data_IF_927309026403
#
_entry.id   IF_927309026403
#
_cell.length_a   1.000
_cell.length_b   1.000
_cell.length_c   1.000
_cell.angle_alpha   90.00
_cell.angle_beta   90.00
_cell.angle_gamma   90.00
#
_symmetry.space_group_name_H-M   'P 1'
#
loop_
_entity.id
_entity.type
_entity.pdbx_description
1 polymer ?
#
# COMPACT_ATOMS: atom_id res chain seq x y z
N UNK A 1 -10.31 9.32 -24.44
CA UNK A 1 -8.86 9.75 -23.33
C UNK A 1 -9.88 10.32 -22.58
N UNK A 2 -8.94 10.03 -21.21
CA UNK A 2 -9.88 10.70 -20.08
C UNK A 2 -8.37 11.15 -18.97
N UNK A 3 -8.58 12.51 -18.41
CA UNK A 3 -7.63 12.64 -17.38
C UNK A 3 -8.02 12.86 -16.43
N UNK A 4 -8.18 12.94 -15.32
CA UNK A 4 -8.62 13.55 -13.77
C UNK A 4 -6.58 14.16 -12.82
N UNK A 5 -7.20 15.03 -11.86
CA UNK A 5 -6.06 15.40 -11.18
C UNK A 5 -6.93 15.67 -9.92
N UNK A 6 -6.22 15.39 -8.90
CA UNK A 6 -7.00 16.02 -7.79
C UNK A 6 -6.36 16.04 -6.46
N UNK A 7 -6.66 16.83 -5.04
CA UNK A 7 -6.05 16.67 -4.10
C UNK A 7 -6.88 16.48 -2.86
N UNK A 8 -5.85 15.69 -2.05
CA UNK A 8 -6.85 15.24 -1.02
C UNK A 8 -6.21 15.24 0.29
N UNK A 9 -7.11 15.45 0.97
CA UNK A 9 -6.57 15.59 2.52
C UNK A 9 -7.42 14.47 3.25
N UNK A 10 -6.76 13.82 3.97
CA UNK A 10 -7.00 12.47 4.45
C UNK A 10 -7.28 13.03 6.14
N UNK A 11 -7.93 12.16 7.43
CA UNK A 11 -8.04 12.85 8.45
C UNK A 11 -7.21 11.85 9.27
N UNK A 12 -6.58 12.80 10.00
CA UNK A 12 -6.30 12.51 11.94
C UNK A 12 -7.10 11.43 12.05
N UNK A 13 -6.91 9.97 12.48
CA UNK A 13 -7.69 9.48 13.34
C UNK A 13 -7.66 9.58 14.93
N UNK A 14 -8.66 9.58 15.55
CA UNK A 14 -8.31 9.60 16.81
C UNK A 14 -6.96 9.47 17.82
N UNK A 15 -6.83 8.23 17.24
CA UNK A 15 -5.39 7.56 18.00
C UNK A 15 -3.96 8.24 17.46
N UNK A 16 -3.94 8.71 16.26
CA UNK A 16 -3.21 10.29 16.45
C UNK A 16 -2.98 11.33 17.63
N UNK A 17 -4.49 11.51 17.90
CA UNK A 17 -5.23 12.76 18.19
C UNK A 17 -4.52 12.46 19.78
N UNK A 18 -4.80 11.11 20.18
CA UNK A 18 -4.58 10.43 21.57
C UNK A 18 -3.29 9.99 22.15
N UNK A 19 -2.38 10.26 20.99
CA UNK A 19 -1.03 9.53 20.92
C UNK A 19 -0.29 9.18 22.31
N UNK A 20 -0.31 10.61 22.99
CA UNK A 20 0.21 10.94 24.32
C UNK A 20 -0.26 10.35 25.94
N UNK A 21 -1.54 9.96 25.19
CA UNK A 21 -2.70 9.39 26.38
C UNK A 21 -2.48 7.82 26.43
N UNK A 22 -1.64 7.20 25.49
CA UNK A 22 -1.29 5.78 25.23
C UNK A 22 -0.35 5.02 26.11
N UNK A 23 -0.68 4.30 26.89
CA UNK A 23 0.40 3.25 27.87
C UNK A 23 2.06 3.57 26.89
N UNK A 24 3.05 4.14 28.07
CA UNK A 24 4.28 3.93 27.68
C UNK A 24 4.94 2.65 27.42
N UNK A 25 5.89 2.42 26.89
CA UNK A 25 6.73 1.35 26.24
C UNK A 25 7.94 0.79 27.29
N UNK A 26 7.80 0.19 27.62
CA UNK A 26 9.20 -0.77 28.29
C UNK A 26 9.79 -1.57 27.02
N UNK A 27 11.04 -1.92 26.53
CA UNK A 27 11.87 -2.65 25.92
C UNK A 27 12.89 -3.50 26.81
N UNK A 28 12.70 -4.31 27.00
CA UNK A 28 13.73 -5.55 27.54
C UNK A 28 14.87 -6.21 26.71
N UNK A 29 15.85 -5.95 26.63
CA UNK A 29 16.69 -6.73 25.72
C UNK A 29 17.42 -7.19 25.79
N UNK A 30 17.69 -9.05 25.78
CA UNK A 30 18.44 -10.01 25.95
C UNK A 30 19.29 -10.90 25.44
N UNK A 31 20.15 -11.49 26.13
CA UNK A 31 21.63 -11.74 25.52
C UNK A 31 20.90 -13.09 24.94
N UNK A 32 22.08 -13.68 23.98
CA UNK A 32 21.79 -14.98 23.19
C UNK A 32 21.69 -16.01 24.47
N UNK A 33 22.01 -15.69 25.66
CA UNK A 33 22.30 -16.83 26.54
C UNK A 33 20.86 -16.36 27.59
N UNK A 34 19.60 -15.41 27.10
CA UNK A 34 18.41 -15.44 27.70
C UNK A 34 18.94 -14.53 29.20
N UNK A 35 19.96 -13.64 29.19
CA UNK A 35 20.21 -12.96 30.23
C UNK A 35 19.74 -11.07 30.01
N UNK A 36 19.01 -10.99 31.19
CA UNK A 36 18.59 -9.57 30.37
C UNK A 36 19.85 -8.61 30.58
N UNK A 37 20.00 -7.87 29.32
CA UNK A 37 21.03 -6.80 28.93
C UNK A 37 20.66 -5.68 29.19
N UNK A 38 19.43 -5.16 28.99
CA UNK A 38 19.40 -3.76 28.91
C UNK A 38 17.69 -3.64 28.92
N UNK A 39 17.04 -2.58 29.99
CA UNK A 39 15.94 -2.21 30.04
C UNK A 39 15.65 -0.46 29.73
N UNK A 40 14.64 -0.23 28.82
CA UNK A 40 14.63 0.74 28.32
C UNK A 40 13.15 1.24 28.43
N UNK A 41 12.75 2.75 28.68
CA UNK A 41 11.48 2.81 29.26
C UNK A 41 11.26 3.92 27.96
N UNK A 42 10.33 3.75 27.11
CA UNK A 42 9.91 4.94 25.73
C UNK A 42 9.11 6.01 26.40
N UNK A 43 8.98 7.38 26.86
CA UNK A 43 8.61 8.16 26.56
C UNK A 43 7.62 8.56 25.28
N UNK A 44 6.18 8.66 25.36
CA UNK A 44 5.91 9.33 24.06
C UNK A 44 5.98 10.48 23.31
N UNK A 45 5.82 10.94 22.74
CA UNK A 45 6.73 12.66 22.20
C UNK A 45 5.98 12.91 20.98
N UNK A 46 5.25 13.84 20.42
CA UNK A 46 5.00 14.67 19.45
C UNK A 46 6.02 15.42 18.34
N UNK A 47 6.21 15.45 17.88
CA UNK A 47 7.65 16.12 16.75
C UNK A 47 6.16 17.16 16.18
N UNK A 48 5.93 18.16 16.15
CA UNK A 48 5.29 19.40 15.93
C UNK A 48 3.89 19.45 16.27
N UNK A 49 3.20 19.73 14.79
CA UNK A 49 1.74 19.64 15.21
C UNK A 49 1.61 18.44 14.19
N UNK A 50 0.68 18.04 14.69
CA UNK A 50 -0.31 16.84 13.92
C UNK A 50 -1.24 17.75 12.51
N UNK A 51 -0.75 16.58 11.52
CA UNK A 51 -1.06 17.58 10.22
C UNK A 51 -1.75 16.74 9.66
N UNK A 52 -3.07 16.83 8.47
CA UNK A 52 -3.77 15.67 7.94
C UNK A 52 -3.05 15.49 6.76
N UNK A 53 -2.81 14.40 6.77
CA UNK A 53 -2.05 14.21 5.36
C UNK A 53 -2.81 14.50 4.23
N UNK A 54 -1.37 14.79 3.44
CA UNK A 54 -2.14 15.50 1.62
C UNK A 54 -1.86 14.60 0.73
N UNK A 55 -2.96 14.17 -0.15
CA UNK A 55 -2.24 12.99 -1.30
C UNK A 55 -2.79 13.84 -2.88
N UNK A 56 -1.87 13.86 -3.45
CA UNK A 56 -2.14 14.43 -4.73
C UNK A 56 -1.77 13.19 -5.92
N UNK A 57 -3.27 12.82 -6.54
CA UNK A 57 -3.05 11.70 -7.21
C UNK A 57 -3.82 12.35 -9.11
N UNK A 58 -3.30 11.71 -9.67
CA UNK A 58 -3.17 11.85 -11.73
C UNK A 58 -3.88 10.65 -11.97
N UNK A 59 -4.60 10.63 -13.01
CA UNK A 59 -4.78 9.77 -14.13
C UNK A 59 -4.86 9.79 -15.07
N UNK A 60 -4.30 9.19 -16.11
CA UNK A 60 -4.86 9.05 -17.86
C UNK A 60 -5.33 7.46 -18.09
N UNK A 61 -6.25 8.21 -19.11
CA UNK A 61 -6.82 6.31 -19.47
C UNK A 61 -7.36 6.46 -21.22
N UNK A 62 -6.80 5.32 -21.67
CA UNK A 62 -7.00 5.81 -22.98
C UNK A 62 -8.00 4.40 -23.61
N UNK A 63 -9.04 4.18 -24.35
CA UNK A 63 -9.78 3.46 -24.57
C UNK A 63 -10.13 3.34 -26.03
N UNK A 64 -9.77 2.51 -27.04
CA UNK A 64 -10.00 2.15 -28.11
C UNK A 64 -9.99 0.87 -28.35
N UNK A 65 -10.80 0.49 -29.65
CA UNK A 65 -10.81 -0.14 -30.84
C UNK A 65 -9.92 -0.54 -31.77
N UNK A 66 -8.91 -1.35 -31.01
CA UNK A 66 -7.72 -2.21 -31.88
C UNK A 66 -8.03 -2.86 -33.18
N UNK A 67 -8.95 -3.60 -32.93
CA UNK A 67 -9.43 -4.23 -34.59
C UNK A 67 -10.66 -4.64 -34.37
N UNK A 68 -11.34 -5.12 -35.48
CA UNK A 68 -12.80 -5.49 -34.96
C UNK A 68 -13.06 -6.73 -33.58
N UNK A 69 -13.90 -6.23 -32.82
CA UNK A 69 -14.14 -6.73 -31.10
C UNK A 69 -12.34 -7.35 -30.55
N UNK A 70 -12.14 -6.32 -30.71
CA UNK A 70 -10.64 -6.29 -29.99
C UNK A 70 -11.03 -4.81 -29.75
N UNK A 71 -10.89 -4.62 -28.25
CA UNK A 71 -10.61 -3.35 -27.19
C UNK A 71 -9.56 -3.35 -26.52
N UNK A 72 -9.21 -2.18 -26.48
CA UNK A 72 -7.92 -2.26 -25.58
C UNK A 72 -8.29 -0.93 -24.41
N UNK A 73 -7.57 -0.89 -23.40
CA UNK A 73 -7.59 -0.12 -22.10
C UNK A 73 -6.23 0.44 -22.19
N UNK A 74 -5.56 1.56 -21.75
CA UNK A 74 -4.51 1.94 -21.16
C UNK A 74 -4.86 2.51 -20.09
N UNK A 75 -4.18 2.46 -18.93
CA UNK A 75 -4.23 3.12 -17.82
C UNK A 75 -3.11 3.64 -17.18
N UNK A 76 -2.80 4.55 -16.75
CA UNK A 76 -1.90 5.26 -15.59
C UNK A 76 -2.66 5.74 -14.61
N UNK A 77 -1.62 5.78 -13.39
CA UNK A 77 -2.24 6.56 -12.54
C UNK A 77 -0.76 6.43 -11.58
N UNK A 78 -1.07 7.96 -10.74
CA UNK A 78 0.00 7.94 -9.84
C UNK A 78 -0.68 8.51 -8.82
N UNK A 79 0.19 8.30 -7.17
CA UNK A 79 -0.94 8.94 -6.13
C UNK A 79 0.68 9.47 -5.29
N UNK A 80 0.92 10.81 -4.69
CA UNK A 80 2.30 11.26 -4.43
C UNK A 80 1.59 11.81 -2.60
N UNK A 81 1.68 11.27 -1.63
CA UNK A 81 0.87 11.38 -0.76
C UNK A 81 2.25 11.67 0.87
N UNK A 82 1.88 12.87 1.30
CA UNK A 82 2.63 13.36 2.21
C UNK A 82 2.07 13.81 3.45
N UNK A 83 2.85 13.82 4.64
CA UNK A 83 2.37 14.67 5.86
C UNK A 83 1.86 13.01 6.86
N UNK A 84 1.90 11.74 5.80
CA UNK A 84 2.12 10.51 6.77
C UNK A 84 2.25 10.46 7.97
N UNK A 85 1.46 9.59 8.79
CA UNK A 85 2.42 9.59 10.43
C UNK A 85 2.87 8.66 10.24
N UNK A 86 4.36 8.82 10.64
CA UNK A 86 5.66 7.95 11.22
C UNK A 86 5.69 8.04 12.59
N UNK A 87 6.17 6.83 13.17
CA UNK A 87 6.53 6.46 14.27
C UNK A 87 7.81 6.28 14.55
N UNK A 88 9.01 6.96 15.10
CA UNK A 88 9.96 6.43 15.11
C UNK A 88 11.51 6.26 16.30
N UNK A 89 11.46 5.38 16.93
CA UNK A 89 12.14 5.35 18.32
C UNK A 89 13.38 6.36 18.29
N UNK A 90 13.36 7.48 19.02
CA UNK A 90 14.69 7.95 19.30
C UNK A 90 15.30 7.90 20.65
N UNK A 91 16.62 7.54 20.41
CA UNK A 91 17.37 7.10 21.33
C UNK A 91 18.44 7.67 21.64
N UNK A 92 18.56 8.74 22.58
CA UNK A 92 20.08 9.57 23.40
C UNK A 92 20.62 9.00 24.28
N UNK A 93 21.43 9.30 25.00
CA UNK A 93 22.57 9.01 25.95
C UNK A 93 21.32 9.39 27.15
N UNK A 94 20.60 10.27 27.13
CA UNK A 94 19.88 10.56 28.62
C UNK A 94 18.71 9.96 28.44
N UNK A 95 17.75 9.97 27.43
CA UNK A 95 16.84 9.22 26.84
C UNK A 95 16.23 8.32 25.66
N UNK A 96 15.54 7.44 26.05
CA UNK A 96 14.64 6.92 24.54
C UNK A 96 12.97 7.71 24.82
N UNK A 97 13.00 7.80 23.78
CA UNK A 97 11.43 8.70 23.39
C UNK A 97 10.96 7.84 21.73
N UNK A 98 9.74 7.50 21.92
CA UNK A 98 8.86 7.07 20.76
C UNK A 98 8.03 8.41 20.56
N UNK A 99 8.65 8.93 18.75
CA UNK A 99 8.44 10.24 18.41
C UNK A 99 7.11 9.81 17.41
N UNK A 100 6.14 10.45 16.96
CA UNK A 100 5.30 10.81 16.20
C UNK A 100 5.37 12.10 15.71
N UNK A 101 5.67 11.52 14.10
CA UNK A 101 5.52 12.39 12.91
C UNK A 101 4.62 13.16 12.28
N UNK A 102 4.37 14.20 11.48
CA UNK A 102 3.23 14.30 10.43
C UNK A 102 4.51 14.60 9.20
N UNK A 103 5.56 13.85 8.61
CA UNK A 103 6.52 13.75 7.64
C UNK A 103 6.89 12.78 7.14
N UNK A 104 6.08 11.52 7.38
CA UNK A 104 5.92 10.41 6.28
C UNK A 104 5.64 11.02 4.59
N UNK A 105 5.65 9.98 4.03
CA UNK A 105 5.50 10.15 2.62
C UNK A 105 5.38 8.36 1.74
N UNK A 106 4.35 8.48 1.03
CA UNK A 106 4.26 7.48 0.30
C UNK A 106 4.01 7.60 -1.47
N UNK A 107 4.33 7.27 -2.21
CA UNK A 107 4.15 7.20 -3.48
C UNK A 107 3.88 5.68 -4.22
N UNK A 108 2.70 5.83 -4.74
CA UNK A 108 2.34 5.00 -5.80
C UNK A 108 1.72 5.45 -7.47
N UNK A 109 2.26 4.35 -7.92
CA UNK A 109 1.98 4.33 -9.65
C UNK A 109 2.00 2.95 -9.99
N UNK A 110 0.98 3.13 -10.86
CA UNK A 110 0.34 2.13 -11.93
C UNK A 110 0.38 2.35 -13.34
N UNK A 111 0.44 1.35 -13.90
CA UNK A 111 0.51 1.00 -15.32
C UNK A 111 -0.47 -0.41 -15.82
N UNK A 112 -1.68 0.06 -16.50
CA UNK A 112 -2.48 -1.10 -16.73
C UNK A 112 -2.26 -1.03 -18.21
N UNK A 113 -2.82 -2.42 -18.59
CA UNK A 113 -3.38 -2.01 -19.85
C UNK A 113 -4.39 -3.78 -19.91
N UNK A 114 -5.28 -3.63 -20.13
CA UNK A 114 -6.49 -4.28 -20.55
C UNK A 114 -6.98 -4.52 -21.48
N UNK A 115 -6.67 -5.54 -22.57
CA UNK A 115 -7.90 -6.49 -24.13
C UNK A 115 -8.50 -7.15 -23.94
N UNK A 116 -9.88 -6.65 -24.33
CA UNK A 116 -11.27 -7.52 -24.16
C UNK A 116 -11.52 -7.71 -25.86
N UNK A 117 -11.76 -9.28 -26.23
CA UNK A 117 -11.89 -9.63 -27.50
C UNK A 117 -12.98 -10.19 -27.20
N UNK A 118 -14.15 -9.73 -28.15
CA UNK A 118 -15.62 -10.60 -28.50
C UNK A 118 -15.29 -11.63 -29.28
N UNK A 119 -15.35 -12.45 -29.84
CA UNK A 119 -16.60 -13.44 -30.43
C UNK A 119 -17.39 -14.28 -30.64
N UNK A 120 -18.14 -14.52 -32.02
CA UNK A 120 -19.10 -15.53 -32.16
C UNK A 120 -20.42 -14.89 -31.14
N UNK A 121 -21.47 -15.32 -30.75
CA UNK A 121 -22.68 -15.07 -30.63
C UNK A 121 -22.48 -14.56 -29.05
N UNK A 122 -21.56 -15.02 -28.10
CA UNK A 122 -21.47 -15.54 -26.87
C UNK A 122 -19.98 -15.82 -26.16
N UNK A 123 -19.05 -15.77 -27.16
CA UNK A 123 -17.64 -15.63 -26.14
C UNK A 123 -16.79 -14.47 -26.12
N UNK A 124 -16.40 -14.67 -25.07
CA UNK A 124 -15.61 -13.02 -24.95
C UNK A 124 -14.41 -13.49 -23.65
N UNK A 125 -13.56 -12.84 -24.06
CA UNK A 125 -11.75 -13.16 -23.63
C UNK A 125 -11.13 -11.62 -22.93
N UNK A 126 -10.67 -11.96 -21.64
CA UNK A 126 -10.04 -10.50 -21.35
C UNK A 126 -8.77 -10.84 -20.76
N UNK A 127 -7.55 -10.20 -21.07
CA UNK A 127 -6.63 -10.25 -20.59
C UNK A 127 -6.02 -8.62 -19.95
N UNK A 128 -5.36 -9.01 -18.57
CA UNK A 128 -4.93 -7.75 -18.34
C UNK A 128 -3.71 -7.29 -17.92
N UNK A 129 -3.09 -6.94 -17.58
CA UNK A 129 -1.55 -6.74 -17.57
C UNK A 129 -1.78 -5.33 -15.98
N UNK A 130 -1.08 -5.50 -15.05
CA UNK A 130 -0.64 -4.18 -14.22
C UNK A 130 0.35 -4.12 -14.01
N UNK A 131 1.46 -3.28 -13.81
CA UNK A 131 2.93 -2.68 -13.24
C UNK A 131 2.92 -1.49 -12.31
N UNK A 132 2.83 -2.35 -11.28
CA UNK A 132 2.34 -1.18 -10.11
C UNK A 132 4.15 -1.21 -9.26
N UNK A 133 3.90 -0.09 -8.56
CA UNK A 133 5.22 0.28 -7.18
C UNK A 133 4.49 1.35 -6.24
N UNK A 134 4.75 0.34 -5.04
CA UNK A 134 4.03 1.84 -4.22
C UNK A 134 5.50 1.79 -2.62
N UNK A 135 5.59 2.50 -2.69
CA UNK A 135 6.83 2.80 -2.08
C UNK A 135 6.56 3.83 -0.67
N UNK A 136 7.18 3.67 0.06
CA UNK A 136 6.74 4.79 1.45
C UNK A 136 7.36 4.04 2.71
N UNK A 137 7.04 5.27 4.05
CA UNK A 137 8.10 4.92 5.34
C UNK A 137 7.20 3.44 5.85
N UNK A 138 7.80 3.00 6.10
CA UNK A 138 7.68 1.50 6.63
C UNK A 138 7.10 1.59 8.44
N UNK A 139 7.65 2.72 8.86
CA UNK A 139 6.75 2.57 10.21
C UNK A 139 5.33 3.24 9.88
N UNK A 140 4.29 3.27 9.55
CA UNK A 140 2.96 3.57 9.58
C UNK A 140 2.35 3.82 11.09
N UNK A 141 2.09 4.73 11.57
CA UNK A 141 1.83 4.85 12.49
C UNK A 141 0.29 3.67 12.90
N UNK A 142 -0.29 3.00 12.39
CA UNK A 142 -1.48 2.25 12.08
C UNK A 142 -1.15 0.52 12.50
N UNK A 143 0.26 0.84 12.08
CA UNK A 143 0.65 -0.60 12.07
C UNK A 143 1.38 -1.05 13.82
N UNK A 144 1.65 0.05 14.33
CA UNK A 144 2.08 -0.13 16.14
C UNK A 144 0.84 0.06 16.61
N UNK A 145 -0.29 1.06 16.38
CA UNK A 145 -1.16 1.29 17.47
C UNK A 145 -2.44 0.95 16.73
N UNK A 146 -2.69 -0.20 15.56
CA UNK A 146 -4.12 -0.57 15.32
C UNK A 146 -4.49 -1.41 15.68
N UNK A 147 -5.68 -2.31 15.45
CA UNK A 147 -5.75 -3.91 16.08
C UNK A 147 -5.07 -5.00 16.53
N UNK A 148 -3.90 -5.23 15.48
CA UNK A 148 -2.99 -6.13 15.72
C UNK A 148 -1.33 -5.38 15.57
N UNK A 149 -1.21 -4.73 16.69
CA UNK A 149 -0.19 -4.23 16.79
C UNK A 149 1.12 -4.71 16.86
N UNK A 150 1.97 -4.31 16.06
CA UNK A 150 3.56 -4.79 15.36
C UNK A 150 4.15 -4.71 16.85
N UNK A 151 4.75 -5.58 17.70
CA UNK A 151 5.58 -5.61 18.73
C UNK A 151 6.70 -5.13 18.75
N UNK A 152 7.56 -4.87 17.33
CA UNK A 152 8.70 -4.41 17.33
C UNK A 152 8.98 -3.47 16.50
N UNK A 153 9.38 -1.78 17.09
CA UNK A 153 9.43 -0.51 16.43
C UNK A 153 10.88 -0.31 15.84
N UNK A 154 11.05 -0.25 14.85
CA UNK A 154 12.38 -0.06 14.73
C UNK A 154 12.57 1.51 13.34
N UNK A 155 14.04 1.93 13.59
CA UNK A 155 14.02 3.34 13.17
C UNK A 155 13.14 3.25 11.77
N UNK A 156 12.34 4.83 11.33
CA UNK A 156 12.00 4.42 9.61
C UNK A 156 12.71 4.61 8.80
N UNK A 157 12.60 3.41 7.75
CA UNK A 157 12.53 2.54 6.69
C UNK A 157 11.88 3.44 5.21
N UNK A 158 12.41 3.60 4.49
CA UNK A 158 11.91 3.51 3.46
C UNK A 158 12.18 2.35 2.22
N UNK A 159 11.15 1.70 1.79
CA UNK A 159 11.01 0.66 0.90
C UNK A 159 9.78 0.30 0.41
N UNK A 160 9.50 -0.63 -0.69
CA UNK A 160 8.30 -1.16 -1.61
C UNK A 160 7.33 -1.20 -0.61
N UNK A 161 5.91 -1.28 -0.15
CA UNK A 161 4.74 -1.30 0.66
C UNK A 161 4.53 -3.30 0.79
N UNK A 162 4.08 -3.21 2.31
CA UNK A 162 4.25 -4.95 2.22
C UNK A 162 2.83 -5.95 1.12
N UNK A 163 2.24 -4.26 0.73
CA UNK A 163 1.10 -4.82 -0.41
C UNK A 163 1.46 -4.70 -2.07
N UNK A 164 2.62 -4.29 -2.52
CA UNK A 164 3.14 -4.14 -3.63
C UNK A 164 3.06 -5.62 -4.43
N UNK A 165 2.60 -5.35 -5.13
CA UNK A 165 2.41 -6.61 -6.11
C UNK A 165 3.00 -5.91 -7.95
N UNK A 166 4.32 -5.85 -8.18
CA UNK A 166 5.13 -5.02 -8.87
C UNK A 166 4.35 -5.31 -10.22
N UNK A 167 4.05 -6.80 -10.55
CA UNK A 167 3.31 -7.05 -11.67
C UNK A 167 2.48 -8.49 -11.15
N UNK A 168 1.15 -7.70 -12.40
CA UNK A 168 0.20 -8.89 -11.95
C UNK A 168 -0.44 -9.25 -13.66
N UNK A 169 -0.56 -10.36 -13.62
CA UNK A 169 -1.48 -10.84 -14.63
C UNK A 169 -2.78 -11.81 -14.80
N UNK A 170 -3.63 -11.18 -15.09
CA UNK A 170 -5.07 -11.58 -14.80
C UNK A 170 -5.96 -11.94 -16.30
N UNK A 171 -6.17 -13.11 -15.96
CA UNK A 171 -7.04 -13.94 -17.34
C UNK A 171 -8.22 -14.84 -17.24
N UNK A 172 -9.18 -14.01 -17.64
CA UNK A 172 -10.70 -14.80 -17.88
C UNK A 172 -10.99 -14.91 -19.06
N UNK A 173 -12.38 -15.52 -19.26
CA UNK A 173 -13.26 -15.46 -20.37
C UNK A 173 -14.37 -16.35 -20.21
N UNK A 174 -15.14 -16.55 -21.39
CA UNK A 174 -16.33 -17.46 -21.54
C UNK A 174 -16.63 -17.89 -23.02
N UNK A 175 -16.27 -18.97 -22.72
CA UNK A 175 -16.23 -19.89 -23.92
C UNK A 175 -17.41 -20.82 -24.34
N UNK A 176 -18.19 -20.61 -25.13
CA UNK A 176 -18.91 -21.39 -26.03
C UNK A 176 -18.92 -22.54 -26.45
N UNK A 177 -18.50 -23.42 -26.01
CA UNK A 177 -18.39 -24.93 -26.65
C UNK A 177 -19.48 -25.65 -27.50
N UNK A 178 -19.21 -26.88 -28.41
CA UNK A 178 -20.23 -27.39 -28.80
C UNK A 178 -21.02 -28.40 -27.08
N UNK A 179 -21.62 -28.78 -27.79
CA UNK A 179 -22.98 -29.42 -27.41
C UNK A 179 -23.62 -28.88 -25.94
N UNK A 180 -23.76 -27.05 -26.06
CA UNK A 180 -24.22 -26.47 -25.02
C UNK A 180 -23.48 -26.66 -23.88
N UNK A 181 -22.22 -26.46 -24.02
CA UNK A 181 -20.92 -26.38 -22.84
C UNK A 181 -20.32 -24.75 -22.26
N UNK A 182 -20.22 -24.03 -21.68
CA UNK A 182 -20.24 -23.21 -21.43
C UNK A 182 -18.71 -23.49 -20.50
N UNK A 183 -17.52 -22.86 -21.13
CA UNK A 183 -16.21 -23.02 -20.40
C UNK A 183 -15.77 -21.67 -20.08
N UNK A 184 -15.16 -21.92 -18.36
CA UNK A 184 -15.07 -20.62 -18.23
C UNK A 184 -13.63 -20.34 -16.90
N UNK A 185 -12.75 -19.99 -17.58
CA UNK A 185 -11.40 -20.06 -17.30
C UNK A 185 -11.20 -19.14 -16.40
N UNK A 186 -10.50 -18.89 -15.07
CA UNK A 186 -9.96 -17.77 -14.97
C UNK A 186 -8.21 -17.84 -14.64
N UNK A 187 -7.36 -17.22 -14.84
CA UNK A 187 -5.78 -17.36 -14.38
C UNK A 187 -5.54 -16.13 -13.93
N UNK A 188 -4.98 -16.13 -12.71
CA UNK A 188 -3.82 -14.89 -12.44
C UNK A 188 -2.25 -15.82 -11.69
N UNK A 189 -1.74 -14.50 -12.26
CA UNK A 189 -0.28 -14.85 -11.67
C UNK A 189 0.31 -13.48 -11.56
N UNK A 190 0.93 -13.00 -10.36
CA UNK A 190 1.76 -11.98 -9.65
C UNK A 190 3.07 -11.77 -9.25
N UNK A 191 3.95 -10.77 -8.90
CA UNK A 191 4.72 -10.88 -8.51
C UNK A 191 4.53 -10.35 -6.80
N UNK A 192 5.55 -10.36 -6.05
CA UNK A 192 5.50 -9.37 -4.75
C UNK A 192 5.05 -10.22 -3.27
N UNK A 193 4.65 -10.06 -2.57
CA UNK A 193 4.81 -10.39 -1.05
C UNK A 193 3.76 -11.40 -1.34
N UNK A 194 3.80 -12.79 -1.21
CA UNK A 194 2.93 -13.83 -1.21
C UNK A 194 1.97 -13.83 -0.34
N UNK A 195 1.75 -13.19 0.59
CA UNK A 195 1.21 -13.24 2.15
C UNK A 195 0.84 -11.64 2.38
N UNK A 196 0.67 -10.92 2.00
CA UNK A 196 0.78 -9.20 1.81
C UNK A 196 -1.01 -9.36 2.26
#
# INVERSE_FOLDING_TARGET
>A
MIVDIGYFYDRANLNEASFLQFPERTVLTFSPLGRLVETRFYAHRLEGRIRNPLSIACSIQLDREIYPNVYLRLGYQQRNTTRDFILDPVRNAQAALLSLTSQGRSRYREFEATAHYRWGQASQLTASYVRSSAIGDLNDFNQFFGNVPAPLIRPNERSLAPFDAPNRFLFWGEFRLPGKVNFAPVFEAHSGFPYS
#
